data_IF_580773483371
#
_entry.id   IF_580773483371
#
_cell.length_a   1.000
_cell.length_b   1.000
_cell.length_c   1.000
_cell.angle_alpha   90.00
_cell.angle_beta   90.00
_cell.angle_gamma   90.00
#
_symmetry.space_group_name_H-M   'P 1'
#
loop_
_entity.id
_entity.type
_entity.pdbx_description
1 polymer ?
#
# COMPACT_ATOMS: atom_id res chain seq x y z
N UNK A 1 -8.71 -10.23 5.35
CA UNK A 1 -9.38 -10.88 3.92
C UNK A 1 -8.65 -11.83 3.72
N UNK A 2 -7.83 -12.45 4.06
CA UNK A 2 -7.52 -13.89 3.93
C UNK A 2 -8.35 -14.70 5.17
N UNK A 3 -8.06 -14.12 6.28
CA UNK A 3 -8.42 -15.33 7.80
C UNK A 3 -10.66 -15.24 7.44
N UNK A 4 -10.79 -13.98 7.07
CA UNK A 4 -12.18 -14.25 6.95
C UNK A 4 -12.59 -15.11 5.28
N UNK A 5 -11.74 -14.82 4.91
CA UNK A 5 -12.23 -15.88 3.22
C UNK A 5 -12.39 -17.19 3.71
N UNK A 6 -11.10 -18.03 4.35
CA UNK A 6 -11.03 -18.78 4.57
C UNK A 6 -11.54 -19.49 5.63
N UNK A 7 -12.32 -18.24 6.39
CA UNK A 7 -13.16 -18.83 8.10
C UNK A 7 -11.69 -18.99 9.02
N UNK A 8 -11.08 -18.75 9.08
CA UNK A 8 -9.53 -18.67 10.47
C UNK A 8 -9.72 -18.00 11.06
N UNK A 9 -9.55 -17.75 12.64
CA UNK A 9 -9.23 -16.54 13.13
C UNK A 9 -8.13 -16.01 13.22
N UNK A 10 -8.15 -14.30 12.81
CA UNK A 10 -6.65 -13.54 12.49
C UNK A 10 -5.83 -14.65 13.49
N UNK A 11 -5.82 -14.62 14.62
CA UNK A 11 -4.09 -14.64 15.63
C UNK A 11 -3.94 -16.31 14.70
N UNK A 12 -5.38 -16.93 14.48
CA UNK A 12 -4.20 -17.96 13.66
C UNK A 12 -3.29 -17.97 12.39
N UNK A 13 -4.78 -17.21 11.45
CA UNK A 13 -4.02 -17.31 10.57
C UNK A 13 -2.63 -16.21 10.21
N UNK A 14 -2.27 -14.99 11.13
CA UNK A 14 -1.01 -14.50 11.41
C UNK A 14 0.00 -15.18 12.06
N UNK A 15 -0.58 -16.66 12.92
CA UNK A 15 0.82 -18.08 12.94
C UNK A 15 0.96 -18.47 11.55
N UNK A 16 -0.03 -18.94 11.37
CA UNK A 16 -0.55 -19.74 9.86
C UNK A 16 0.86 -18.81 8.34
N UNK A 17 0.77 -17.58 8.55
CA UNK A 17 1.17 -17.03 7.52
C UNK A 17 2.74 -16.74 7.84
N UNK A 18 3.28 -16.62 9.32
CA UNK A 18 4.74 -16.11 9.28
C UNK A 18 5.34 -16.96 9.74
N UNK A 19 5.06 -18.00 10.66
CA UNK A 19 5.62 -19.07 11.26
C UNK A 19 5.87 -20.28 10.00
N UNK A 20 7.40 -20.16 9.83
CA UNK A 20 7.59 -21.21 8.62
C UNK A 20 7.48 -22.59 8.77
N UNK A 21 7.67 -22.86 10.22
CA UNK A 21 7.39 -24.28 10.89
C UNK A 21 6.48 -24.69 11.37
N UNK A 22 5.18 -23.86 10.73
CA UNK A 22 3.72 -23.83 10.74
C UNK A 22 2.95 -25.14 9.84
N UNK A 23 2.52 -26.57 9.96
CA UNK A 23 2.84 -27.52 9.02
C UNK A 23 1.53 -26.77 8.37
N UNK A 24 0.56 -25.75 8.31
CA UNK A 24 -0.30 -25.20 7.24
C UNK A 24 0.44 -24.24 6.62
N UNK A 25 1.64 -23.47 6.52
CA UNK A 25 2.42 -22.17 6.59
C UNK A 25 2.56 -22.49 4.89
N UNK A 26 2.72 -23.34 4.23
CA UNK A 26 2.51 -23.46 2.58
C UNK A 26 0.97 -22.90 1.98
N UNK A 27 0.07 -23.38 2.61
CA UNK A 27 -1.36 -23.52 2.24
C UNK A 27 -1.70 -21.89 2.77
N UNK A 28 -1.44 -21.75 3.47
CA UNK A 28 -1.60 -19.72 4.19
C UNK A 28 -1.03 -18.99 3.35
N UNK A 29 0.19 -19.00 2.78
CA UNK A 29 0.91 -18.34 1.72
C UNK A 29 0.12 -18.41 0.47
N UNK A 30 -0.37 -19.57 -0.35
CA UNK A 30 -1.05 -19.82 -1.16
C UNK A 30 -2.27 -19.12 -0.83
N UNK A 31 -3.03 -18.97 0.42
CA UNK A 31 -4.30 -18.32 0.22
C UNK A 31 -4.43 -16.79 0.67
N UNK A 32 -3.23 -16.25 1.37
CA UNK A 32 -2.66 -15.31 1.56
C UNK A 32 -2.23 -14.34 0.23
N UNK A 33 -1.88 -14.94 -1.21
CA UNK A 33 -1.87 -14.49 -1.96
C UNK A 33 -3.14 -14.41 -2.97
N UNK A 34 -3.95 -15.13 -2.81
CA UNK A 34 -4.86 -15.18 -3.62
C UNK A 34 -5.60 -14.44 -3.41
N UNK A 35 -6.02 -14.32 -2.00
CA UNK A 35 -6.81 -13.06 -1.23
C UNK A 35 -6.24 -11.36 -1.20
N UNK A 36 -4.97 -11.32 -1.24
CA UNK A 36 -3.79 -10.17 -2.30
C UNK A 36 -4.70 -9.60 -3.40
N UNK A 37 -4.50 -10.74 -4.33
CA UNK A 37 -4.65 -10.61 -5.77
C UNK A 37 -5.80 -9.91 -5.64
N UNK A 38 -7.38 -10.77 -5.14
CA UNK A 38 -8.55 -9.91 -4.80
C UNK A 38 -8.66 -8.40 -4.49
N UNK A 39 -8.00 -8.31 -3.17
CA UNK A 39 -8.34 -7.06 -2.62
C UNK A 39 -7.70 -6.34 -3.54
N UNK A 40 -6.88 -6.03 -4.12
CA UNK A 40 -5.93 -5.05 -4.85
C UNK A 40 -6.14 -5.09 -6.51
N UNK A 41 -7.25 -6.46 -6.62
CA UNK A 41 -7.25 -6.14 -8.18
C UNK A 41 -8.80 -5.52 -8.10
N UNK A 42 -9.43 -5.04 -7.09
CA UNK A 42 -10.85 -4.76 -6.41
C UNK A 42 -10.77 -3.15 -6.46
N UNK A 43 -9.21 -2.67 -5.60
CA UNK A 43 -8.95 -1.34 -5.36
C UNK A 43 -8.54 -1.37 -6.65
N UNK A 44 -8.21 -1.85 -7.76
CA UNK A 44 -7.50 -1.40 -8.93
C UNK A 44 -8.35 -1.27 -10.05
N UNK A 45 -9.84 -1.42 -9.51
CA UNK A 45 -10.48 -1.82 -10.36
C UNK A 45 -10.73 -2.82 -11.74
N UNK A 46 -10.16 -3.95 -11.11
CA UNK A 46 -10.16 -5.16 -11.98
C UNK A 46 -11.45 -5.57 -12.55
N UNK A 47 -12.12 -6.01 -13.72
CA UNK A 47 -12.95 -6.71 -13.83
C UNK A 47 -13.22 -7.85 -13.99
N UNK A 48 -14.12 -8.70 -13.50
CA UNK A 48 -14.75 -10.41 -13.58
C UNK A 48 -13.32 -11.05 -14.37
N UNK A 49 -13.30 -10.66 -15.56
CA UNK A 49 -12.76 -11.55 -16.42
C UNK A 49 -11.66 -11.74 -16.51
N UNK A 50 -10.82 -10.29 -16.18
CA UNK A 50 -9.17 -10.19 -15.38
C UNK A 50 -8.96 -10.59 -14.21
N UNK A 51 -9.60 -10.72 -13.42
CA UNK A 51 -10.01 -10.92 -11.80
C UNK A 51 -9.94 -13.10 -12.38
N UNK A 52 -10.55 -13.32 -12.86
CA UNK A 52 -10.87 -14.96 -13.05
C UNK A 52 -9.16 -15.46 -13.70
N UNK A 53 -8.73 -14.75 -14.74
CA UNK A 53 -7.73 -15.05 -15.31
C UNK A 53 -6.57 -14.69 -14.09
N UNK A 54 -6.34 -13.87 -13.27
CA UNK A 54 -5.33 -13.68 -11.85
C UNK A 54 -5.74 -14.38 -11.12
N UNK A 55 -7.36 -14.89 -10.85
CA UNK A 55 -7.47 -16.18 -9.82
C UNK A 55 -6.72 -17.59 -10.54
N UNK A 56 -6.80 -17.94 -11.56
CA UNK A 56 -6.15 -19.19 -12.35
C UNK A 56 -5.36 -19.27 -12.23
N UNK A 57 -4.83 -20.27 -11.95
CA UNK A 57 -3.51 -20.97 -11.82
C UNK A 57 -3.68 -22.86 -12.84
N UNK A 58 -3.29 -22.47 -14.08
CA UNK A 58 -3.37 -23.74 -15.03
C UNK A 58 -2.56 -25.03 -14.82
N UNK A 59 -1.19 -24.45 -14.38
CA UNK A 59 -0.28 -25.86 -13.28
C UNK A 59 -0.88 -26.55 -12.49
N UNK A 60 -1.22 -25.63 -11.68
CA UNK A 60 -1.99 -26.26 -10.37
C UNK A 60 -3.59 -26.96 -10.48
N UNK A 61 -4.34 -26.81 -11.70
CA UNK A 61 -5.15 -27.25 -11.84
C UNK A 61 -6.50 -26.36 -11.66
N UNK A 62 -6.04 -25.29 -11.39
CA UNK A 62 -7.16 -24.07 -11.23
C UNK A 62 -7.15 -23.41 -11.84
N UNK A 63 -8.40 -23.23 -12.57
CA UNK A 63 -9.43 -22.79 -13.74
C UNK A 63 -10.79 -22.09 -12.67
N UNK A 64 -10.57 -20.77 -12.71
CA UNK A 64 -11.73 -20.02 -11.93
C UNK A 64 -12.25 -19.24 -13.36
N UNK A 65 -13.68 -19.20 -13.56
CA UNK A 65 -14.81 -18.34 -14.76
C UNK A 65 -14.61 -17.04 -14.18
N UNK A 66 -15.24 -16.39 -15.15
CA UNK A 66 -15.71 -14.79 -14.84
C UNK A 66 -16.94 -14.83 -13.85
N UNK A 67 -17.53 -15.85 -13.88
CA UNK A 67 -18.94 -15.93 -12.58
C UNK A 67 -18.50 -16.19 -11.67
N UNK A 68 -17.59 -16.82 -11.36
CA UNK A 68 -16.67 -17.29 -10.18
C UNK A 68 -16.30 -15.63 -9.39
N UNK A 69 -15.30 -15.27 -10.03
CA UNK A 69 -14.40 -14.32 -9.81
C UNK A 69 -15.39 -13.07 -9.75
N UNK A 70 -16.72 -12.92 -10.13
CA UNK A 70 -17.38 -11.99 -10.05
C UNK A 70 -18.45 -12.60 -8.50
N UNK A 71 -18.36 -13.72 -8.19
CA UNK A 71 -18.96 -14.07 -6.73
C UNK A 71 -18.10 -13.36 -5.91
N UNK A 72 -16.69 -13.65 -5.94
CA UNK A 72 -15.62 -13.11 -5.21
C UNK A 72 -15.85 -11.44 -5.04
N UNK A 73 -15.95 -10.96 -6.02
CA UNK A 73 -15.87 -9.38 -6.07
C UNK A 73 -17.62 -9.05 -5.01
N UNK A 74 -18.57 -9.72 -5.39
CA UNK A 74 -19.64 -9.40 -4.80
C UNK A 74 -19.42 -9.81 -3.55
N UNK A 75 -18.66 -10.94 -2.63
CA UNK A 75 -18.68 -11.82 -1.68
C UNK A 75 -17.86 -10.20 -0.68
N UNK A 76 -16.40 -9.95 -1.44
CA UNK A 76 -15.81 -8.95 -0.77
C UNK A 76 -16.52 -7.63 -0.98
N UNK A 77 -17.24 -6.77 -1.91
CA UNK A 77 -17.77 -5.98 -1.34
C UNK A 77 -19.34 -5.73 -0.42
N UNK A 78 -19.99 -6.72 0.12
CA UNK A 78 -20.81 -7.31 1.09
C UNK A 78 -19.82 -7.30 2.36
N UNK A 79 -18.81 -8.20 2.49
CA UNK A 79 -17.97 -8.20 3.52
C UNK A 79 -17.76 -6.25 3.96
N UNK A 80 -17.23 -6.00 2.53
CA UNK A 80 -16.51 -4.43 3.17
C UNK A 80 -17.57 -3.29 2.59
N UNK A 81 -18.55 -3.11 2.98
CA UNK A 81 -19.94 -2.09 2.86
C UNK A 81 -19.29 -0.84 2.74
N UNK A 82 -18.47 -0.26 3.54
CA UNK A 82 -17.81 1.13 3.57
C UNK A 82 -17.14 1.08 2.31
N UNK A 83 -16.18 0.67 1.76
CA UNK A 83 -15.33 0.80 0.38
C UNK A 83 -16.38 0.94 -0.69
N UNK A 84 -17.26 0.20 -0.37
CA UNK A 84 -18.55 -0.04 -2.05
C UNK A 84 -18.48 1.58 -1.89
N UNK A 85 -19.36 1.84 -0.70
CA UNK A 85 -19.58 3.53 -0.70
C UNK A 85 -18.87 4.22 -1.33
N UNK A 86 -17.73 4.03 -0.15
CA UNK A 86 -16.49 5.05 -0.70
C UNK A 86 -16.22 5.10 -2.36
N UNK A 87 -16.11 4.37 -2.87
CA UNK A 87 -16.17 3.80 -4.21
C UNK A 87 -17.02 5.01 -4.98
N UNK A 88 -18.61 4.62 -4.68
CA UNK A 88 -19.59 5.47 -5.64
C UNK A 88 -19.31 6.50 -5.14
N UNK A 89 -19.04 7.29 -3.68
CA UNK A 89 -19.12 8.75 -3.73
C UNK A 89 -18.26 9.43 -4.77
N UNK A 90 -16.80 8.32 -4.92
CA UNK A 90 -15.63 9.26 -5.77
C UNK A 90 -16.01 8.77 -7.07
N UNK A 91 -17.04 7.99 -7.60
CA UNK A 91 -17.29 8.51 -9.29
C UNK A 91 -18.37 8.94 -9.08
N UNK A 92 -19.33 9.43 -8.41
CA UNK A 92 -20.16 10.58 -8.03
C UNK A 92 -19.46 11.84 -8.45
N UNK A 93 -18.57 11.77 -7.62
CA UNK A 93 -17.30 13.17 -7.28
C UNK A 93 -16.83 13.66 -8.63
N UNK A 94 -15.93 12.29 -9.42
CA UNK A 94 -15.61 12.27 -10.71
C UNK A 94 -16.66 13.08 -11.68
N UNK A 95 -18.05 12.59 -11.66
CA UNK A 95 -18.78 12.82 -12.63
C UNK A 95 -19.32 14.20 -12.83
N UNK A 96 -19.29 14.99 -11.21
CA UNK A 96 -19.49 16.32 -10.91
C UNK A 96 -18.50 16.99 -11.47
N UNK A 97 -17.33 16.44 -11.20
CA UNK A 97 -16.11 17.55 -11.28
C UNK A 97 -14.46 17.93 -12.42
N UNK A 98 -14.85 16.43 -13.31
CA UNK A 98 -14.01 15.77 -14.18
C UNK A 98 -12.44 15.41 -13.43
N UNK A 99 -12.39 15.15 -11.94
CA UNK A 99 -11.12 15.19 -11.62
C UNK A 99 -11.51 14.73 -10.34
N UNK A 100 -10.19 13.98 -9.47
CA UNK A 100 -10.39 12.98 -8.23
C UNK A 100 -9.65 14.50 -7.53
N UNK A 101 -9.35 14.10 -5.51
CA UNK A 101 -8.68 14.57 -5.66
C UNK A 101 -7.78 13.80 -4.25
N UNK A 102 -6.57 13.66 -4.21
CA UNK A 102 -5.90 12.97 -2.89
C UNK A 102 -6.52 14.03 -1.48
N UNK A 103 -6.11 12.55 -0.43
CA UNK A 103 -5.91 13.35 0.79
C UNK A 103 -5.70 14.60 0.87
N UNK A 104 -4.07 15.07 0.54
CA UNK A 104 -3.46 15.87 0.31
C UNK A 104 -3.67 17.19 -0.62
N UNK A 105 -5.22 17.10 -1.33
CA UNK A 105 -5.31 17.96 -1.91
C UNK A 105 -4.79 17.86 -3.51
N UNK A 106 -4.07 17.27 -4.01
CA UNK A 106 -3.35 17.04 -4.78
C UNK A 106 -4.64 16.37 -6.03
N UNK A 107 -4.63 17.12 -7.07
CA UNK A 107 -5.90 16.93 -8.36
C UNK A 107 -5.48 15.77 -9.45
N UNK A 108 -6.53 15.03 -9.80
CA UNK A 108 -5.93 13.63 -11.18
C UNK A 108 -7.16 14.37 -11.66
N UNK A 109 -6.84 15.50 -12.51
CA UNK A 109 -8.27 15.18 -14.33
C UNK A 109 -7.89 14.07 -14.76
N UNK A 110 -9.26 13.53 -15.16
CA UNK A 110 -9.76 12.91 -15.87
C UNK A 110 -11.12 13.21 -16.88
N UNK A 111 -10.82 14.11 -17.63
CA UNK A 111 -11.66 14.41 -18.34
C UNK A 111 -12.41 13.52 -19.31
N UNK A 112 -11.49 11.78 -19.28
CA UNK A 112 -12.33 10.79 -19.83
C UNK A 112 -14.32 10.38 -19.20
N UNK A 113 -14.15 11.34 -18.14
CA UNK A 113 -15.71 10.94 -17.65
C UNK A 113 -16.63 11.25 -18.18
N UNK A 114 -16.18 12.05 -19.26
CA UNK A 114 -16.85 12.48 -20.16
C UNK A 114 -17.00 12.45 -21.91
N UNK A 115 -16.51 11.11 -21.66
CA UNK A 115 -15.65 10.58 -23.23
C UNK A 115 -16.87 9.44 -23.04
N UNK A 116 -16.54 8.45 -24.33
CA UNK A 116 -17.12 7.30 -24.74
C UNK A 116 -17.09 6.09 -23.77
N UNK A 117 -17.98 4.81 -24.11
CA UNK A 117 -18.02 4.20 -22.48
C UNK A 117 -16.99 3.43 -22.26
N UNK A 118 -15.60 3.35 -23.20
CA UNK A 118 -14.23 2.93 -22.84
C UNK A 118 -13.79 4.05 -21.86
N UNK A 119 -13.96 5.19 -22.36
CA UNK A 119 -13.39 6.07 -21.25
C UNK A 119 -13.65 6.18 -20.01
N UNK A 120 -14.99 6.42 -19.97
CA UNK A 120 -15.61 6.41 -19.25
C UNK A 120 -15.23 4.92 -17.88
N UNK A 121 -15.42 3.94 -18.51
CA UNK A 121 -14.99 3.19 -17.65
C UNK A 121 -13.78 2.86 -17.11
N UNK A 122 -12.64 3.56 -17.73
CA UNK A 122 -11.02 3.68 -17.44
C UNK A 122 -10.62 4.85 -16.18
N UNK A 123 -12.15 6.05 -16.55
CA UNK A 123 -11.88 6.98 -15.42
C UNK A 123 -12.40 6.49 -14.08
N UNK A 124 -14.02 5.43 -14.23
CA UNK A 124 -14.28 4.91 -13.07
C UNK A 124 -13.56 4.40 -12.35
N UNK A 125 -12.04 3.29 -13.19
CA UNK A 125 -11.49 2.49 -12.37
C UNK A 125 -10.59 3.06 -11.50
N UNK A 126 -10.25 4.55 -11.86
CA UNK A 126 -9.51 5.57 -11.10
C UNK A 126 -9.88 5.92 -10.20
N UNK A 127 -11.59 5.91 -9.66
CA UNK A 127 -12.17 6.55 -8.67
C UNK A 127 -11.87 6.16 -7.38
N UNK A 128 -11.33 4.49 -7.02
CA UNK A 128 -11.23 4.35 -6.29
C UNK A 128 -9.35 3.87 -6.21
N UNK A 129 -8.86 3.59 -7.55
CA UNK A 129 -7.32 3.54 -7.14
C UNK A 129 -6.94 4.83 -7.04
N UNK A 130 -6.91 6.28 -7.47
CA UNK A 130 -6.06 7.31 -7.09
C UNK A 130 -6.52 7.71 -5.94
N UNK A 131 -7.43 7.83 -5.52
CA UNK A 131 -7.31 8.10 -3.89
C UNK A 131 -6.32 7.06 -2.70
N UNK A 132 -6.43 6.07 -3.11
CA UNK A 132 -5.70 4.92 -2.10
C UNK A 132 -3.98 5.19 -2.50
N UNK A 133 -3.59 4.78 -4.46
CA UNK A 133 -2.39 5.13 -4.22
C UNK A 133 -1.94 6.58 -4.01
N UNK A 134 -2.19 7.21 -4.22
CA UNK A 134 -1.87 8.57 -4.25
C UNK A 134 -1.49 8.96 -2.38
N UNK A 135 -2.71 8.63 -2.14
CA UNK A 135 -2.19 8.51 0.18
C UNK A 135 -1.13 8.04 0.13
N UNK A 136 -0.18 6.81 -0.14
CA UNK A 136 0.49 6.15 0.02
C UNK A 136 2.34 7.36 -0.59
N UNK A 137 1.62 7.62 -1.52
CA UNK A 137 2.42 7.92 -2.46
C UNK A 137 2.98 9.52 -1.70
N UNK A 138 1.84 10.16 -1.47
CA UNK A 138 1.58 11.48 -0.54
C UNK A 138 2.51 11.21 0.99
N UNK A 139 1.89 10.16 1.64
CA UNK A 139 2.93 9.96 2.61
C UNK A 139 4.24 10.08 2.77
N UNK A 140 5.02 9.02 1.44
CA UNK A 140 6.23 8.76 1.15
C UNK A 140 7.12 10.05 1.06
N UNK A 141 6.69 10.89 -0.02
CA UNK A 141 7.08 12.36 -0.23
C UNK A 141 6.84 13.47 1.31
N UNK A 142 5.74 13.29 1.75
CA UNK A 142 5.82 14.24 2.67
C UNK A 142 6.72 14.03 3.94
N UNK A 143 7.15 12.68 3.74
CA UNK A 143 8.22 11.84 4.97
C UNK A 143 9.57 12.63 4.60
N UNK A 144 9.86 12.62 3.12
CA UNK A 144 11.00 12.89 2.91
C UNK A 144 11.54 14.51 3.02
N UNK A 145 10.57 15.25 2.56
CA UNK A 145 10.43 16.47 3.13
C UNK A 145 10.32 17.16 4.12
N UNK A 146 9.52 16.33 5.38
CA UNK A 146 9.79 16.34 6.89
C UNK A 146 11.62 15.85 7.36
N UNK A 147 11.96 15.19 6.57
CA UNK A 147 13.29 14.51 7.20
C UNK A 147 14.37 15.51 6.83
N UNK A 148 14.34 16.15 5.39
CA UNK A 148 15.25 17.20 5.08
C UNK A 148 15.12 18.09 5.78
N UNK A 149 13.64 18.82 6.53
CA UNK A 149 13.52 19.86 6.93
C UNK A 149 14.40 19.80 8.43
N UNK A 150 13.97 18.16 8.55
CA UNK A 150 14.97 18.18 10.20
C UNK A 150 16.58 18.22 10.18
N UNK A 151 16.74 17.83 9.08
CA UNK A 151 17.92 17.85 8.85
C UNK A 151 18.88 19.57 8.35
N UNK A 152 18.11 20.35 8.35
CA UNK A 152 18.01 21.66 7.44
C UNK A 152 18.20 22.41 9.06
N UNK A 153 17.33 21.93 10.54
CA UNK A 153 17.53 22.81 11.65
C UNK A 153 18.94 22.07 12.77
N UNK A 154 19.57 21.02 12.09
CA UNK A 154 20.51 20.24 13.05
C UNK A 154 19.47 19.20 13.85
N UNK A 155 18.45 18.83 13.63
CA UNK A 155 18.01 18.04 14.34
C UNK A 155 18.26 16.09 13.72
N UNK A 156 18.67 16.12 12.55
CA UNK A 156 18.87 14.95 12.10
C UNK A 156 20.69 15.19 11.43
N UNK A 157 20.97 13.97 11.35
CA UNK A 157 22.30 14.03 10.64
C UNK A 157 22.52 14.18 9.19
N UNK A 158 23.09 14.82 8.58
CA UNK A 158 23.29 15.17 7.18
C UNK A 158 22.95 13.74 6.61
N UNK A 159 21.76 13.64 5.37
CA UNK A 159 22.17 12.62 4.30
C UNK A 159 21.56 13.13 3.28
N UNK A 160 22.28 12.49 2.20
CA UNK A 160 21.94 12.89 1.13
C UNK A 160 20.94 11.82 0.19
N UNK A 161 19.31 12.13 -0.22
CA UNK A 161 18.77 11.02 -0.72
C UNK A 161 19.03 11.24 -2.41
N UNK A 162 19.24 10.62 -2.70
CA UNK A 162 19.63 10.25 -4.08
C UNK A 162 18.54 9.83 -4.84
N UNK A 163 17.64 9.04 -4.43
CA UNK A 163 16.15 8.53 -4.78
C UNK A 163 15.16 8.37 -4.40
N UNK A 164 13.88 8.83 -5.04
CA UNK A 164 12.71 7.93 -4.33
C UNK A 164 12.28 6.84 -5.71
N UNK A 165 11.72 5.58 -5.33
CA UNK A 165 11.38 4.94 -6.16
C UNK A 165 9.81 4.23 -5.58
N UNK A 166 8.97 4.12 -6.21
CA UNK A 166 7.85 4.15 -5.91
C UNK A 166 7.30 4.57 -4.24
N UNK A 167 7.55 3.47 -3.27
CA UNK A 167 7.17 4.10 -1.45
C UNK A 167 8.06 3.86 -1.05
N UNK A 168 10.00 3.88 -1.55
CA UNK A 168 10.88 3.66 -1.10
C UNK A 168 11.20 5.04 -1.45
N UNK A 169 12.33 5.45 -0.37
CA UNK A 169 13.56 6.54 -0.63
C UNK A 169 14.98 6.15 -0.18
N UNK A 170 15.81 6.41 -1.07
CA UNK A 170 17.07 6.17 -1.08
C UNK A 170 17.66 7.28 -0.52
N UNK A 171 18.60 7.09 0.97
CA UNK A 171 19.37 7.83 0.96
C UNK A 171 21.12 7.59 1.42
N UNK A 172 21.53 8.17 1.02
CA UNK A 172 23.34 7.84 0.89
C UNK A 172 23.86 8.81 2.61
N UNK A 173 24.34 8.13 3.32
CA UNK A 173 24.87 8.71 4.75
C UNK A 173 26.44 8.08 5.00
N UNK A 174 27.08 8.56 5.80
CA UNK A 174 28.29 8.30 6.28
C UNK A 174 28.07 6.91 7.09
N UNK A 175 28.64 6.04 7.19
CA UNK A 175 28.38 4.56 7.89
C UNK A 175 28.48 4.87 9.00
N UNK A 176 29.63 5.76 9.93
CA UNK A 176 29.28 6.28 11.50
C UNK A 176 28.28 7.04 11.71
N UNK A 177 27.30 7.36 10.75
CA UNK A 177 25.94 7.73 10.91
C UNK A 177 24.77 7.40 11.19
N UNK A 178 25.00 6.25 10.36
CA UNK A 178 23.79 5.07 10.32
C UNK A 178 23.87 4.64 11.89
N UNK A 179 23.50 5.33 13.08
CA UNK A 179 22.85 5.09 13.80
C UNK A 179 21.28 4.97 14.29
N UNK A 180 21.10 3.94 15.03
CA UNK A 180 19.47 3.20 15.89
C UNK A 180 19.11 4.80 15.93
N UNK A 181 19.53 5.74 16.40
CA UNK A 181 19.06 7.14 16.63
C UNK A 181 18.37 7.85 15.31
N UNK A 182 19.38 7.83 13.77
CA UNK A 182 18.93 8.42 13.16
C UNK A 182 17.59 7.62 12.46
N UNK A 183 17.39 6.50 12.27
CA UNK A 183 16.84 5.60 11.91
C UNK A 183 14.91 5.74 12.72
N UNK A 184 15.39 5.35 14.27
CA UNK A 184 14.47 5.28 14.73
C UNK A 184 13.30 6.83 15.07
N UNK A 185 14.21 8.14 14.94
CA UNK A 185 13.79 9.03 14.73
C UNK A 185 13.16 9.23 13.32
N UNK A 186 13.41 8.74 11.91
CA UNK A 186 12.77 8.84 11.05
C UNK A 186 11.61 7.73 10.84
N UNK A 187 11.11 7.31 11.64
CA UNK A 187 10.39 5.91 12.25
C UNK A 187 9.37 6.65 12.85
N UNK A 188 9.85 7.02 14.03
CA UNK A 188 8.92 8.22 14.83
C UNK A 188 8.00 8.78 14.06
N UNK A 189 8.65 9.61 12.86
CA UNK A 189 7.84 10.44 12.32
C UNK A 189 7.03 10.19 11.66
N UNK A 190 6.54 9.02 11.39
CA UNK A 190 5.76 8.04 10.52
C UNK A 190 4.59 7.85 11.50
N UNK A 191 5.07 7.57 12.83
CA UNK A 191 4.24 6.88 14.42
C UNK A 191 3.63 7.95 15.02
N UNK A 192 4.77 8.87 15.37
CA UNK A 192 4.21 9.65 16.16
C UNK A 192 2.57 10.27 15.96
N UNK A 193 2.02 10.35 16.73
CA UNK A 193 0.89 11.00 16.88
C UNK A 193 1.05 12.55 16.73
N UNK A 194 2.11 13.25 17.27
CA UNK A 194 2.14 14.77 17.17
C UNK A 194 3.39 15.19 15.62
N UNK A 195 2.99 13.90 14.93
CA UNK A 195 3.33 14.72 13.55
C UNK A 195 2.31 14.99 12.97
N UNK A 196 1.16 14.61 13.61
CA UNK A 196 -0.51 15.37 13.21
C UNK A 196 -0.39 16.48 12.56
N UNK A 197 0.25 17.92 13.74
CA UNK A 197 0.45 19.04 12.66
C UNK A 197 0.84 19.12 11.35
N UNK A 198 1.96 17.87 11.10
CA UNK A 198 2.65 18.44 9.94
C UNK A 198 1.72 17.37 8.56
N UNK A 199 1.26 16.47 8.91
CA UNK A 199 0.27 15.72 7.88
C UNK A 199 -1.03 16.29 7.36
N UNK A 200 -1.42 16.91 8.53
CA UNK A 200 -2.99 17.51 9.17
C UNK A 200 -4.33 16.52 8.75
N UNK A 201 -3.90 15.43 9.09
CA UNK A 201 -4.59 13.92 9.19
C UNK A 201 -4.07 13.33 10.23
N UNK A 202 -4.92 12.34 11.16
CA UNK A 202 -4.35 11.66 11.79
C UNK A 202 -4.94 10.36 11.30
N UNK A 203 -4.18 9.09 11.56
CA UNK A 203 -4.98 7.45 11.17
C UNK A 203 -4.80 6.81 12.56
N UNK A 204 -5.70 6.72 13.37
CA UNK A 204 -6.24 6.48 14.63
C UNK A 204 -5.56 5.00 14.85
N UNK A 205 -6.69 4.59 13.80
CA UNK A 205 -6.64 2.73 13.64
C UNK A 205 -5.39 2.18 12.65
N UNK A 206 -5.16 2.49 11.83
CA UNK A 206 -3.55 2.12 11.11
C UNK A 206 -2.02 2.58 11.11
N UNK A 207 -1.66 1.76 12.27
CA UNK A 207 -0.10 1.85 12.21
C UNK A 207 0.83 2.04 10.45
N UNK A 208 1.37 3.30 10.26
CA UNK A 208 2.17 2.81 8.96
C UNK A 208 3.80 2.52 9.52
N UNK A 209 3.99 1.10 9.13
CA UNK A 209 5.18 0.77 8.62
C UNK A 209 5.88 0.80 8.16
N UNK A 210 7.21 0.58 8.34
CA UNK A 210 8.03 0.91 7.64
C UNK A 210 9.28 -0.09 7.72
N UNK A 211 9.76 -0.62 6.45
CA UNK A 211 10.69 -1.55 6.54
C UNK A 211 12.01 -0.76 6.00
N UNK A 212 13.54 -1.07 7.36
CA UNK A 212 14.46 -0.52 6.36
C UNK A 212 15.34 -1.56 6.26
N UNK A 213 16.39 -0.98 4.89
CA UNK A 213 17.08 -2.03 4.49
C UNK A 213 18.40 -1.17 4.41
N UNK A 214 19.93 -1.62 4.53
CA UNK A 214 20.87 -1.19 4.83
C UNK A 214 22.34 -1.98 4.04
N UNK A 215 22.78 -1.16 2.41
CA UNK A 215 23.69 -1.77 1.74
C UNK A 215 24.88 -0.92 1.32
N UNK A 216 25.91 -1.17 1.01
CA UNK A 216 27.03 -0.54 0.47
C UNK A 216 26.27 -0.23 -1.25
N UNK A 217 25.94 -0.62 -1.69
CA UNK A 217 24.59 -0.42 -2.77
C UNK A 217 23.43 -0.91 -2.78
N UNK A 218 22.42 -0.44 -3.60
CA UNK A 218 21.00 -0.49 -3.94
C UNK A 218 20.99 -1.89 -4.06
N UNK A 219 21.53 -2.90 -4.50
CA UNK A 219 21.51 -4.40 -4.92
C UNK A 219 21.79 -5.01 -3.64
N UNK A 220 22.51 -4.56 -2.59
CA UNK A 220 23.00 -5.55 -1.96
C UNK A 220 22.34 -4.75 -0.63
N UNK A 221 20.38 -5.05 -0.57
CA UNK A 221 20.06 -4.61 0.86
C UNK A 221 20.00 -5.32 1.83
N UNK A 222 20.60 -5.11 2.83
CA UNK A 222 20.20 -5.96 4.30
C UNK A 222 19.21 -5.88 5.20
N UNK A 223 18.47 -6.41 5.91
CA UNK A 223 17.23 -6.34 6.86
C UNK A 223 18.10 -5.24 7.68
N UNK A 224 18.16 -4.17 8.02
CA UNK A 224 18.51 -3.19 9.31
C UNK A 224 17.91 -3.73 10.74
N UNK A 225 19.24 -4.75 11.44
CA UNK A 225 18.93 -4.77 12.58
C UNK A 225 19.84 -4.02 13.69
N UNK A 226 18.64 -3.49 14.05
CA UNK A 226 19.47 -2.68 15.52
C UNK A 226 20.78 -2.91 16.40
N UNK A 227 21.48 -2.53 16.38
CA UNK A 227 22.88 -3.15 17.49
C UNK A 227 23.66 -3.88 16.26
N UNK A 228 23.10 -3.41 14.95
CA UNK A 228 24.24 -4.83 14.70
C UNK A 228 25.34 -3.98 13.67
N UNK A 229 26.57 -4.44 13.66
CA UNK A 229 28.01 -3.92 13.23
C UNK A 229 27.53 -4.58 11.41
N UNK A 230 27.81 -3.59 10.34
CA UNK A 230 27.31 -3.17 9.00
C UNK A 230 29.06 -3.33 8.84
N UNK A 231 30.01 -2.63 9.50
CA UNK A 231 31.33 -2.58 8.69
C UNK A 231 31.87 -3.66 8.36
#
# INVERSE_FOLDING_TARGET
>A
IAAQKYGVPYEEAYKIYHDEDHPDHKIGQVRRKQAKKIAFGLIYGIGAKLLAVKLSDPKAGLIVTPEEAQKEMDIFFKQHPRLKKFKAKQEKYLQEHGYLMSLFGRRRRLPQIYGDNKDQAYAKRMALNFPCQSCASDVTLFGSVLIYYLMRQGKLPKMDEVATVHDACYYNTEPSLINIWTISAMWEIFRDPDTKPYFGFHVDDVTMDMDYTIGRTMAEELPFIPGYDYN
#
